data_IF_872171598621
#
_entry.id   IF_872171598621
#
_cell.length_a   1.000
_cell.length_b   1.000
_cell.length_c   1.000
_cell.angle_alpha   90.00
_cell.angle_beta   90.00
_cell.angle_gamma   90.00
#
_symmetry.space_group_name_H-M   'P 1'
#
loop_
_entity.id
_entity.type
_entity.pdbx_description
1 polymer ?
#
# COMPACT_ATOMS: atom_id res chain seq x y z
N UNK A 1 -21.01 -1.16 -6.09
CA UNK A 1 -20.37 -2.52 -6.41
C UNK A 1 -19.49 -2.09 -5.06
N UNK A 2 -19.18 -3.67 -4.39
CA UNK A 2 -17.81 -3.52 -3.00
C UNK A 2 -16.26 -3.52 -3.93
N UNK A 3 -15.39 -2.84 -3.53
CA UNK A 3 -14.25 -2.68 -4.38
C UNK A 3 -13.72 -3.78 -4.25
N UNK A 4 -13.57 -4.42 -2.82
CA UNK A 4 -12.62 -5.82 -3.00
C UNK A 4 -13.28 -6.87 -3.61
N UNK A 5 -14.43 -6.89 -4.00
CA UNK A 5 -15.11 -8.24 -4.85
C UNK A 5 -14.81 -8.12 -6.17
N UNK A 6 -14.88 -6.33 -6.50
CA UNK A 6 -14.83 -6.17 -8.06
C UNK A 6 -13.47 -6.24 -8.68
N UNK A 7 -12.38 -6.18 -7.57
CA UNK A 7 -10.96 -6.66 -8.01
C UNK A 7 -10.70 -7.86 -7.97
N UNK A 8 -11.25 -8.65 -6.99
CA UNK A 8 -11.43 -9.82 -6.83
C UNK A 8 -11.73 -10.73 -8.56
N UNK A 9 -12.69 -10.14 -8.43
CA UNK A 9 -13.66 -10.04 -10.37
C UNK A 9 -12.79 -10.00 -11.58
N UNK A 10 -12.12 -8.79 -11.44
CA UNK A 10 -11.36 -8.06 -12.73
C UNK A 10 -10.14 -9.41 -12.45
N UNK A 11 -9.62 -9.75 -11.37
CA UNK A 11 -8.32 -10.85 -11.75
C UNK A 11 -8.88 -12.25 -12.14
N UNK A 12 -10.15 -12.91 -11.92
CA UNK A 12 -10.30 -13.58 -12.69
C UNK A 12 -10.07 -14.88 -12.48
N UNK A 13 -9.92 -15.83 -12.79
CA UNK A 13 -9.11 -17.35 -12.68
C UNK A 13 -7.84 -17.33 -11.99
N UNK A 14 -7.32 -18.00 -11.16
CA UNK A 14 -5.82 -18.16 -10.91
C UNK A 14 -5.39 -19.36 -12.05
N UNK A 15 -4.91 -18.80 -13.36
CA UNK A 15 -4.22 -19.65 -14.50
C UNK A 15 -3.13 -19.35 -13.96
N UNK A 16 -2.30 -20.58 -14.92
CA UNK A 16 -0.81 -20.52 -15.02
C UNK A 16 -0.26 -19.85 -14.87
N UNK A 17 0.64 -19.18 -14.30
CA UNK A 17 1.69 -18.64 -14.04
C UNK A 17 2.07 -17.75 -15.51
N UNK A 18 2.38 -16.69 -15.09
CA UNK A 18 2.79 -16.22 -16.84
C UNK A 18 4.12 -15.20 -16.32
N UNK A 19 4.45 -15.04 -17.59
CA UNK A 19 5.90 -15.04 -17.89
C UNK A 19 7.06 -15.36 -18.25
N UNK A 20 8.22 -15.23 -19.03
CA UNK A 20 9.22 -16.01 -19.57
C UNK A 20 10.29 -16.04 -18.35
N UNK A 21 10.30 -15.22 -17.14
CA UNK A 21 11.67 -15.42 -16.25
C UNK A 21 11.48 -16.67 -15.42
N UNK A 22 12.43 -16.73 -14.63
CA UNK A 22 12.29 -17.63 -13.72
C UNK A 22 11.63 -17.85 -12.19
N UNK A 23 10.85 -16.55 -12.43
CA UNK A 23 9.82 -16.22 -11.45
C UNK A 23 8.74 -15.89 -12.01
N UNK A 24 7.80 -16.53 -11.68
CA UNK A 24 6.50 -15.82 -12.79
C UNK A 24 5.31 -15.43 -12.36
N UNK A 25 4.73 -14.60 -12.92
CA UNK A 25 3.59 -13.91 -12.38
C UNK A 25 2.43 -14.72 -11.33
N UNK A 26 1.94 -14.39 -10.37
CA UNK A 26 0.60 -15.58 -10.01
C UNK A 26 -0.43 -14.34 -9.46
N UNK A 27 -1.77 -14.50 -10.45
CA UNK A 27 -2.61 -14.13 -9.87
C UNK A 27 -3.01 -14.28 -8.29
N UNK A 28 -2.95 -16.02 -8.10
CA UNK A 28 -3.57 -16.33 -6.75
C UNK A 28 -2.65 -16.23 -5.63
N UNK A 29 -1.07 -15.30 -5.37
CA UNK A 29 -0.40 -15.12 -4.75
C UNK A 29 -1.03 -13.26 -4.54
N UNK A 30 -1.27 -12.71 -5.52
CA UNK A 30 -1.46 -11.12 -5.57
C UNK A 30 -3.55 -11.17 -5.05
N UNK A 31 -4.16 -12.00 -5.44
CA UNK A 31 -5.77 -12.47 -4.93
C UNK A 31 -5.16 -12.43 -3.09
N UNK A 32 -4.46 -13.28 -3.04
CA UNK A 32 -4.04 -13.99 -1.83
C UNK A 32 -3.92 -12.89 -0.53
N UNK A 33 -2.64 -12.02 -1.28
CA UNK A 33 -2.60 -10.70 -0.15
C UNK A 33 -3.54 -9.71 0.09
N UNK A 34 -4.33 -9.27 -1.28
CA UNK A 34 -5.73 -8.37 -1.24
C UNK A 34 -6.51 -9.33 -0.13
N UNK A 35 -6.90 -10.25 0.15
CA UNK A 35 -7.71 -11.15 0.80
C UNK A 35 -7.18 -11.08 2.14
N UNK A 36 -5.93 -11.04 2.93
CA UNK A 36 -5.73 -11.04 3.80
C UNK A 36 -5.30 -9.42 4.29
N UNK A 37 -5.02 -8.46 3.78
CA UNK A 37 -5.16 -7.33 3.83
C UNK A 37 -6.39 -6.69 4.54
N UNK A 38 -7.58 -7.19 3.57
CA UNK A 38 -8.70 -6.96 3.99
C UNK A 38 -8.83 -7.77 5.02
N UNK A 39 -8.87 -8.79 5.18
CA UNK A 39 -9.36 -9.53 6.31
C UNK A 39 -8.97 -8.83 7.78
N UNK A 40 -7.45 -8.07 7.36
CA UNK A 40 -6.80 -7.67 8.63
C UNK A 40 -7.62 -6.38 9.35
N UNK A 41 -7.72 -5.82 8.05
CA UNK A 41 -8.67 -4.39 7.83
C UNK A 41 -10.06 -4.95 8.94
N UNK A 42 -10.74 -5.90 8.71
CA UNK A 42 -11.99 -6.36 9.26
C UNK A 42 -12.87 -5.54 8.12
N UNK A 43 -13.08 -5.81 6.72
CA UNK A 43 -13.55 -5.05 5.72
C UNK A 43 -14.90 -5.04 5.54
N UNK A 44 -15.71 -4.44 5.29
CA UNK A 44 -17.17 -4.45 5.53
C UNK A 44 -17.94 -4.15 7.19
N UNK A 45 -16.94 -3.79 7.78
CA UNK A 45 -17.45 -3.77 9.33
C UNK A 45 -18.27 -1.93 9.09
N UNK A 46 -18.98 -1.71 10.32
CA UNK A 46 -19.10 -0.40 10.50
C UNK A 46 -18.06 0.24 11.05
N UNK A 47 -17.86 1.73 10.44
CA UNK A 47 -16.77 2.59 10.95
C UNK A 47 -17.28 3.69 11.67
N UNK A 48 -16.74 4.04 12.15
CA UNK A 48 -16.98 5.52 12.87
C UNK A 48 -17.71 6.41 11.64
N UNK A 49 -18.41 7.55 12.27
CA UNK A 49 -18.91 8.87 10.99
C UNK A 49 -18.05 9.39 10.49
N UNK A 50 -17.98 9.71 9.40
CA UNK A 50 -16.79 10.19 8.44
C UNK A 50 -15.40 9.30 8.24
N UNK A 51 -15.60 8.38 8.57
CA UNK A 51 -14.31 7.26 8.22
C UNK A 51 -14.29 6.39 6.81
N UNK A 52 -13.67 6.13 6.69
CA UNK A 52 -14.30 5.21 5.48
C UNK A 52 -12.77 4.42 4.86
N UNK A 53 -12.46 3.32 4.35
CA UNK A 53 -11.57 2.14 3.84
C UNK A 53 -11.39 2.45 2.20
N UNK A 54 -10.08 2.61 2.24
CA UNK A 54 -9.99 2.38 0.41
C UNK A 54 -9.12 1.08 0.55
N UNK A 55 -8.58 0.34 -0.29
CA UNK A 55 -7.96 -0.28 -0.90
C UNK A 55 -7.08 -0.41 -1.98
N UNK A 56 -6.04 -1.04 -2.63
CA UNK A 56 -5.14 -0.93 -3.55
C UNK A 56 -4.06 -2.16 -3.46
N UNK A 57 -4.05 -2.92 -4.74
CA UNK A 57 -3.12 -4.17 -4.48
C UNK A 57 -2.06 -3.57 -5.90
N UNK A 58 -0.64 -4.32 -5.78
CA UNK A 58 -0.01 -4.63 -6.97
C UNK A 58 1.04 -5.50 -6.90
N UNK A 59 2.04 -5.67 -8.30
CA UNK A 59 2.87 -6.50 -8.41
C UNK A 59 4.29 -5.79 -8.86
N UNK A 60 5.14 -6.02 -8.28
CA UNK A 60 6.45 -4.94 -8.23
C UNK A 60 7.74 -5.80 -8.16
N UNK A 61 8.62 -5.36 -8.60
CA UNK A 61 9.95 -6.21 -7.84
C UNK A 61 9.68 -7.86 -7.66
N UNK A 62 9.04 -8.49 -8.37
CA UNK A 62 8.34 -9.70 -8.54
C UNK A 62 8.04 -10.01 -6.70
N UNK A 63 7.64 -9.28 -6.15
CA UNK A 63 6.62 -9.18 -4.90
C UNK A 63 4.83 -8.73 -5.02
N UNK A 64 4.20 -9.38 -4.16
CA UNK A 64 2.86 -8.97 -4.25
C UNK A 64 2.67 -8.17 -2.80
N UNK A 65 2.17 -6.97 -3.40
CA UNK A 65 1.55 -6.09 -2.18
C UNK A 65 -0.01 -5.65 -1.92
N UNK A 66 -0.42 -5.75 -1.08
CA UNK A 66 -1.82 -5.32 -0.96
C UNK A 66 -2.19 -4.05 0.64
N UNK A 67 -3.00 -3.21 0.32
CA UNK A 67 -2.81 -2.08 1.59
C UNK A 67 -4.10 -1.54 1.21
N UNK A 68 -5.09 -1.75 2.87
CA UNK A 68 -6.11 -1.27 3.30
C UNK A 68 -5.61 0.18 4.14
N UNK A 69 -6.19 0.89 3.87
CA UNK A 69 -6.13 2.22 4.60
C UNK A 69 -7.66 2.75 4.92
N UNK A 70 -7.40 3.37 6.33
CA UNK A 70 -8.58 3.79 7.02
C UNK A 70 -8.25 5.48 6.77
N UNK A 71 -9.34 6.26 6.74
CA UNK A 71 -9.34 7.66 6.80
C UNK A 71 -10.50 8.03 6.87
N UNK A 72 -10.15 9.45 7.91
CA UNK A 72 -10.98 10.24 7.44
C UNK A 72 -11.00 11.66 7.35
N UNK A 73 -12.17 12.59 7.13
CA UNK A 73 -11.97 13.64 6.70
C UNK A 73 -12.39 14.87 7.98
N UNK A 74 -11.64 15.33 8.95
CA UNK A 74 -11.75 16.35 9.68
C UNK A 74 -11.13 17.81 9.14
N UNK A 75 -12.32 18.77 8.94
CA UNK A 75 -12.52 20.09 8.69
C UNK A 75 -11.57 20.34 7.28
N UNK A 76 -12.02 19.17 6.26
CA UNK A 76 -11.49 18.84 5.10
C UNK A 76 -9.91 18.41 5.09
N UNK A 77 -9.35 18.00 5.91
CA UNK A 77 -8.18 17.71 5.87
C UNK A 77 -7.86 16.09 6.41
N UNK A 78 -7.37 15.12 5.38
CA UNK A 78 -7.75 13.97 5.30
C UNK A 78 -6.59 13.58 6.65
N UNK A 79 -7.25 12.85 7.35
CA UNK A 79 -6.76 12.16 8.38
C UNK A 79 -6.32 10.50 8.31
N UNK A 80 -5.01 10.18 8.15
CA UNK A 80 -4.75 8.52 8.23
C UNK A 80 -4.80 7.89 9.82
N UNK A 81 -5.85 6.67 10.22
CA UNK A 81 -5.76 6.60 11.06
C UNK A 81 -5.50 4.91 11.25
N UNK A 82 -5.62 3.92 10.25
CA UNK A 82 -4.79 2.74 10.30
C UNK A 82 -4.02 2.23 8.72
N UNK A 83 -3.38 1.76 8.69
CA UNK A 83 -2.22 0.86 7.36
C UNK A 83 -2.66 -0.08 7.48
N UNK A 84 -3.01 -1.16 7.18
CA UNK A 84 -3.07 -2.78 7.13
C UNK A 84 -1.88 -3.07 5.61
N UNK A 85 -1.13 -3.03 5.93
CA UNK A 85 0.22 -3.75 4.28
C UNK A 85 0.13 -5.32 4.90
N UNK A 86 -0.06 -5.97 3.75
CA UNK A 86 0.43 -7.00 3.45
C UNK A 86 1.34 -7.70 2.34
N UNK A 87 2.69 -8.32 2.68
CA UNK A 87 3.25 -8.55 1.10
C UNK A 87 3.81 -10.07 1.02
N UNK A 88 3.50 -10.39 0.16
CA UNK A 88 4.34 -11.75 -0.01
C UNK A 88 5.73 -11.58 -1.04
N UNK A 89 6.56 -11.75 -0.60
CA UNK A 89 8.22 -11.63 -1.25
C UNK A 89 8.58 -13.06 -1.53
N UNK A 90 7.69 -14.05 -1.36
CA UNK A 90 9.08 -15.61 -1.38
C UNK A 90 9.31 -15.57 -0.04
N UNK A 91 10.48 -16.27 0.25
CA UNK A 91 10.82 -16.99 1.36
C UNK A 91 11.92 -15.58 1.91
N UNK A 92 11.67 -14.91 3.29
CA UNK A 92 12.31 -14.21 4.43
C UNK A 92 13.05 -14.93 4.84
N UNK A 93 14.50 -13.82 4.99
CA UNK A 93 15.72 -14.01 5.49
C UNK A 93 15.69 -13.18 6.35
N UNK A 94 15.54 -12.30 6.40
CA UNK A 94 15.30 -11.32 7.58
C UNK A 94 13.40 -10.56 8.04
N UNK A 95 12.62 -11.23 8.49
CA UNK A 95 11.51 -10.52 9.09
C UNK A 95 11.27 -9.22 9.81
N UNK A 96 12.01 -8.89 10.63
CA UNK A 96 12.55 -7.08 10.70
C UNK A 96 12.89 -6.08 9.98
N UNK A 97 13.24 -6.79 9.53
CA UNK A 97 14.26 -5.58 8.02
C UNK A 97 12.84 -5.79 6.77
N UNK A 98 11.99 -6.81 6.50
CA UNK A 98 10.95 -6.60 5.59
C UNK A 98 10.07 -5.71 6.23
N UNK A 99 9.09 -6.10 7.77
CA UNK A 99 8.30 -4.91 8.27
C UNK A 99 8.90 -3.67 8.28
N UNK A 100 10.20 -3.48 8.51
CA UNK A 100 10.40 -2.15 8.58
C UNK A 100 10.67 -1.33 7.43
N UNK A 101 10.94 -1.80 6.18
CA UNK A 101 10.71 -1.55 4.57
C UNK A 101 9.50 -1.30 4.65
N UNK A 102 8.58 -2.02 4.96
CA UNK A 102 6.86 -2.03 4.49
C UNK A 102 6.30 -0.97 5.94
N UNK A 103 6.64 -0.26 6.72
CA UNK A 103 6.50 0.69 7.77
C UNK A 103 6.69 1.86 6.99
N UNK A 104 8.09 1.90 6.86
CA UNK A 104 8.70 2.90 6.00
C UNK A 104 7.72 3.19 4.46
N UNK A 105 7.51 2.29 4.02
CA UNK A 105 7.17 2.60 2.84
C UNK A 105 5.83 3.37 3.04
N UNK A 106 5.15 3.03 4.13
CA UNK A 106 3.95 3.39 4.02
C UNK A 106 4.02 5.22 4.35
N UNK A 107 4.72 5.32 5.23
CA UNK A 107 4.75 6.65 5.64
C UNK A 107 5.21 7.37 4.16
N UNK A 108 6.27 6.91 3.35
CA UNK A 108 6.72 7.55 2.47
C UNK A 108 6.06 7.61 1.35
N UNK A 109 4.74 6.48 0.38
CA UNK A 109 3.83 6.68 0.15
C UNK A 109 2.74 7.97 1.03
N UNK A 110 2.06 7.92 1.99
CA UNK A 110 1.70 9.08 2.68
C UNK A 110 1.86 10.48 2.52
N UNK A 111 3.39 10.62 2.71
CA UNK A 111 4.11 11.82 2.41
C UNK A 111 4.12 12.20 0.99
N UNK A 112 3.75 11.36 0.00
CA UNK A 112 3.79 11.60 -1.72
C UNK A 112 2.33 12.40 -1.98
N UNK A 113 1.57 11.06 -1.32
CA UNK A 113 -0.55 11.21 -1.37
C UNK A 113 -0.67 12.89 -0.57
N UNK A 114 0.08 12.92 0.41
CA UNK A 114 -0.37 14.23 0.85
C UNK A 114 0.07 15.49 0.65
N UNK A 115 1.14 15.40 0.72
CA UNK A 115 1.92 16.80 1.07
C UNK A 115 2.90 16.70 -0.19
N UNK A 116 3.02 16.07 -1.58
CA UNK A 116 4.11 15.43 -2.46
C UNK A 116 3.67 16.54 -3.63
N UNK A 117 4.07 17.68 -3.60
CA UNK A 117 4.21 18.71 -4.81
C UNK A 117 5.54 19.19 -5.27
N UNK A 118 5.85 19.18 -6.30
CA UNK A 118 6.81 20.30 -6.59
C UNK A 118 6.65 21.11 -7.86
N UNK A 119 6.80 22.30 -7.89
CA UNK A 119 6.36 23.71 -8.61
C UNK A 119 7.58 24.44 -8.93
N UNK A 120 7.48 24.82 -10.38
CA UNK A 120 8.21 25.75 -10.86
C UNK A 120 8.04 27.05 -11.41
N UNK A 121 8.89 28.29 -11.44
CA UNK A 121 8.50 29.19 -11.60
C UNK A 121 9.36 29.85 -12.26
N UNK A 122 9.43 30.57 -13.50
CA UNK A 122 10.25 31.53 -14.52
C UNK A 122 11.39 30.18 -14.72
N UNK A 123 10.95 29.13 -14.72
CA UNK A 123 11.99 28.13 -15.48
C UNK A 123 12.59 27.54 -14.03
N UNK A 124 12.86 27.67 -13.00
CA UNK A 124 13.02 26.79 -12.35
C UNK A 124 12.30 26.32 -11.30
N UNK A 125 13.05 25.35 -10.17
CA UNK A 125 11.66 24.39 -9.34
C UNK A 125 11.95 25.43 -8.19
N UNK A 126 11.18 25.72 -7.13
CA UNK A 126 10.78 26.44 -6.33
C UNK A 126 11.36 25.61 -5.10
N UNK A 127 11.52 24.37 -5.44
CA UNK A 127 11.90 23.38 -3.62
C UNK A 127 13.15 23.17 -4.23
N UNK A 128 13.92 23.76 -3.13
CA UNK A 128 15.15 23.71 -3.47
C UNK A 128 16.04 22.97 -2.37
N UNK A 129 15.52 22.45 -1.37
CA UNK A 129 15.80 21.81 0.08
C UNK A 129 14.76 20.83 1.02
N UNK A 130 15.26 19.94 1.99
CA UNK A 130 14.09 19.53 2.80
C UNK A 130 13.35 20.54 3.66
N UNK A 131 13.51 21.66 3.79
CA UNK A 131 12.35 22.47 4.01
C UNK A 131 11.56 23.15 3.55
N UNK A 132 11.95 22.98 2.29
CA UNK A 132 10.93 23.11 0.85
C UNK A 132 10.42 21.84 0.51
N UNK A 133 9.91 20.73 1.16
CA UNK A 133 9.47 19.75 0.68
C UNK A 133 9.17 18.85 1.90
N UNK A 134 7.96 19.09 2.28
CA UNK A 134 7.18 18.66 3.59
C UNK A 134 6.54 16.89 3.08
N UNK A 135 7.37 16.30 4.33
CA UNK A 135 6.95 15.12 5.07
C UNK A 135 5.83 14.55 5.77
N UNK A 136 5.40 13.40 5.82
CA UNK A 136 4.91 13.14 7.44
C UNK A 136 5.67 13.23 8.53
N UNK A 137 4.73 13.63 9.39
CA UNK A 137 5.70 13.75 10.76
C UNK A 137 4.91 13.12 11.62
N UNK A 138 5.61 13.00 12.60
CA UNK A 138 6.11 11.41 13.46
C UNK A 138 4.58 11.59 14.53
N UNK A 139 4.24 13.06 14.58
CA UNK A 139 2.61 12.60 15.03
C UNK A 139 1.61 12.98 14.27
N UNK A 140 1.52 12.63 13.03
CA UNK A 140 0.77 12.61 11.71
C UNK A 140 0.79 10.75 11.25
N UNK A 141 1.94 10.24 12.22
CA UNK A 141 1.94 8.94 11.52
C UNK A 141 0.71 8.19 11.62
N UNK A 142 -0.19 7.11 11.05
CA UNK A 142 -0.98 6.50 11.36
C UNK A 142 -0.16 5.55 12.53
N UNK A 143 -1.16 3.92 12.39
CA UNK A 143 -1.07 2.74 13.47
C UNK A 143 -0.42 2.13 11.89
N UNK A 144 0.33 1.38 11.69
CA UNK A 144 0.89 0.34 10.78
C UNK A 144 0.69 -0.89 11.04
N UNK A 145 0.17 -1.21 10.37
CA UNK A 145 0.32 -3.12 10.63
C UNK A 145 0.56 -3.29 9.45
N UNK A 146 1.64 -4.93 9.35
CA UNK A 146 2.51 -5.39 8.80
C UNK A 146 2.31 -6.91 8.41
N UNK A 147 2.07 -7.50 7.36
CA UNK A 147 1.75 -8.69 7.59
C UNK A 147 2.64 -9.82 6.55
N UNK A 148 3.32 -10.49 7.06
CA UNK A 148 4.20 -10.85 5.63
C UNK A 148 3.60 -12.79 5.56
N UNK A 149 3.08 -12.64 4.37
CA UNK A 149 2.98 -14.10 3.82
C UNK A 149 4.06 -14.90 4.11
N UNK A 150 3.51 -16.22 4.60
CA UNK A 150 4.78 -16.86 5.08
C UNK A 150 4.52 -18.14 3.48
N UNK A 151 6.23 -18.33 2.80
CA UNK A 151 6.12 -18.89 1.29
C UNK A 151 7.50 -19.55 1.24
N UNK A 152 7.69 -20.32 0.25
CA UNK A 152 8.69 -21.13 -0.42
C UNK A 152 9.26 -20.38 -1.48
N UNK A 153 8.19 -19.95 -2.27
CA UNK A 153 9.36 -18.83 -3.40
C UNK A 153 10.56 -18.47 -3.24
N UNK A 154 10.85 -18.44 -4.07
CA UNK A 154 12.07 -18.03 -4.23
C UNK A 154 12.16 -16.52 -3.43
N UNK A 155 13.16 -15.72 -2.78
CA UNK A 155 13.19 -14.58 -2.41
C UNK A 155 13.07 -13.56 -3.88
N UNK A 156 12.85 -12.35 -2.87
CA UNK A 156 12.38 -11.24 -4.07
C UNK A 156 12.16 -9.90 -3.79
N UNK A 157 12.36 -8.60 -4.37
CA UNK A 157 12.73 -7.02 -4.10
C UNK A 157 11.40 -6.84 -2.72
N UNK A 158 11.89 -5.97 -1.86
CA UNK A 158 11.56 -5.39 -0.07
C UNK A 158 11.48 -4.71 -0.34
N UNK A 159 12.17 -3.53 -1.34
CA UNK A 159 12.74 -2.03 -0.99
C UNK A 159 12.31 -1.02 -1.34
N UNK A 160 11.24 -1.33 -2.10
CA UNK A 160 10.23 -0.19 -2.57
C UNK A 160 8.58 -0.87 -2.92
N UNK A 161 8.32 -2.11 -2.84
CA UNK A 161 6.79 -2.12 -3.55
C UNK A 161 5.50 -2.11 -2.44
N UNK A 162 5.93 -1.30 -0.97
CA UNK A 162 4.87 -1.36 -0.29
C UNK A 162 5.05 0.66 -0.34
N UNK A 163 5.26 1.04 -1.29
CA UNK A 163 4.88 2.26 -1.65
C UNK A 163 3.39 3.06 -2.67
N UNK A 164 4.12 1.95 -3.96
CA UNK A 164 3.05 2.41 -4.43
C UNK A 164 1.27 2.03 -4.23
N UNK A 165 1.35 1.18 -3.06
CA UNK A 165 -0.32 0.92 -3.36
C UNK A 165 -0.71 1.86 -1.57
N UNK A 166 0.24 2.92 -1.39
CA UNK A 166 -0.35 3.53 -0.37
C UNK A 166 -1.45 4.98 -0.51
N UNK A 167 -0.66 5.60 -1.64
CA UNK A 167 -1.40 6.93 -2.49
C UNK A 167 -2.63 6.41 -3.11
N UNK A 168 -3.02 5.51 -3.73
CA UNK A 168 -4.36 4.59 -4.28
C UNK A 168 -5.14 4.18 -3.09
N UNK A 169 -4.79 3.14 -2.53
CA UNK A 169 -5.29 3.23 -1.44
C UNK A 169 -6.17 4.39 0.01
N UNK A 170 -5.11 5.59 -0.12
CA UNK A 170 -5.63 6.50 0.39
C UNK A 170 -7.21 7.21 -0.41
N UNK A 171 -6.75 7.73 -1.75
CA UNK A 171 -7.82 8.33 -2.43
C UNK A 171 -9.06 7.14 -2.52
N UNK A 172 -8.60 6.36 -2.95
CA UNK A 172 -9.94 5.53 -3.00
C UNK A 172 -10.68 5.41 -1.69
N UNK A 173 -10.14 5.69 -0.60
CA UNK A 173 -11.14 5.98 0.74
C UNK A 173 -11.89 7.44 0.81
N UNK A 174 -10.84 8.18 0.04
CA UNK A 174 -11.61 9.56 0.19
C UNK A 174 -12.94 9.70 -1.02
N UNK A 175 -13.34 8.73 -2.08
CA UNK A 175 -14.37 8.99 -2.85
C UNK A 175 -15.24 8.18 -2.72
#
# INVERSE_FOLDING_TARGET
QDPLEFRLKLMGEDKIPQGNGPIKFSNARLKNVLKIAAKNANWGKSLPKGHAYGLAVQYSFLSYVASVVEVSLVEEMVKIHNVYTVIDCGKVVNKDTVLAQMQGAAIFGMSLALYGKITAKDGAIEQSNFGDYRLVRMNEAPNIHVEIVESNEPPTGVGEPGVPVIAPAIVNAIY
#
